data_IF_832840418721
#
_entry.id   IF_832840418721
#
_cell.length_a   1.000
_cell.length_b   1.000
_cell.length_c   1.000
_cell.angle_alpha   90.00
_cell.angle_beta   90.00
_cell.angle_gamma   90.00
#
_symmetry.space_group_name_H-M   'P 1'
#
loop_
_entity.id
_entity.type
_entity.pdbx_description
1 polymer ?
#
# COMPACT_ATOMS: atom_id res chain seq x y z
N UNK A 1 16.63 -1.96 2.52
CA UNK A 1 15.30 -1.77 2.51
C UNK A 1 14.87 -0.55 1.75
N UNK A 2 14.68 -0.70 0.47
CA UNK A 2 14.23 0.51 -0.46
C UNK A 2 13.49 1.77 0.08
N UNK A 3 14.16 2.86 -0.59
CA UNK A 3 13.42 4.45 0.56
C UNK A 3 12.15 4.08 -0.30
N UNK A 4 11.56 3.79 -1.52
CA UNK A 4 9.92 3.83 -1.70
C UNK A 4 9.21 2.52 -0.79
N UNK A 5 9.76 1.78 0.00
CA UNK A 5 9.01 0.56 0.68
C UNK A 5 8.95 1.57 2.04
N UNK A 6 10.23 2.87 2.33
CA UNK A 6 9.62 3.25 3.74
C UNK A 6 8.70 4.04 3.77
N UNK A 7 8.57 4.84 1.92
CA UNK A 7 7.45 5.66 1.94
C UNK A 7 6.01 5.16 1.77
N UNK A 8 6.33 4.06 1.43
CA UNK A 8 4.85 3.54 1.34
C UNK A 8 4.27 2.71 2.78
N UNK A 9 5.16 2.46 3.18
CA UNK A 9 4.47 2.01 4.58
C UNK A 9 4.43 3.26 5.27
N UNK A 10 4.89 4.65 5.66
CA UNK A 10 4.94 5.88 6.19
C UNK A 10 3.08 6.28 5.48
N UNK A 11 3.06 6.27 3.97
CA UNK A 11 2.00 6.52 3.96
C UNK A 11 0.44 5.93 4.35
N UNK A 12 0.74 4.64 3.99
CA UNK A 12 0.19 3.86 4.88
C UNK A 12 -0.93 4.20 6.31
N UNK A 13 0.54 4.38 6.96
CA UNK A 13 0.21 4.69 8.74
C UNK A 13 -0.29 6.00 8.39
N UNK A 14 -0.13 6.72 7.64
CA UNK A 14 -0.59 7.92 7.75
C UNK A 14 -2.06 8.81 7.43
N UNK A 15 -2.70 7.79 6.29
CA UNK A 15 -3.67 7.75 5.65
C UNK A 15 -4.76 6.62 6.74
N UNK A 16 -4.18 5.56 7.62
CA UNK A 16 -5.05 4.71 8.67
C UNK A 16 -5.20 3.87 7.14
N UNK A 17 -4.23 3.38 6.22
CA UNK A 17 -4.65 2.47 5.29
C UNK A 17 -4.29 0.49 6.19
N UNK A 18 -5.01 0.21 6.60
CA UNK A 18 -4.21 -1.25 7.12
C UNK A 18 -3.54 -1.74 5.42
N UNK A 19 -2.75 -3.13 6.75
CA UNK A 19 -2.49 -4.12 5.89
C UNK A 19 -3.56 -4.78 4.79
N UNK A 20 -4.49 -5.23 5.59
CA UNK A 20 -5.77 -6.25 5.04
C UNK A 20 -6.51 -5.24 4.16
N UNK A 21 -6.73 -4.06 4.09
CA UNK A 21 -7.38 -3.20 3.22
C UNK A 21 -6.48 -3.36 1.94
N UNK A 22 -5.05 -2.42 1.90
CA UNK A 22 -4.05 -2.83 1.30
C UNK A 22 -3.63 -3.74 0.09
N UNK A 23 -3.94 -5.07 0.76
CA UNK A 23 -3.74 -6.50 0.30
C UNK A 23 -4.90 -6.20 -0.35
N UNK A 24 -6.13 -6.57 -0.01
CA UNK A 24 -7.15 -6.98 -0.90
C UNK A 24 -7.53 -5.76 -1.67
N UNK A 25 -7.29 -4.41 -1.80
CA UNK A 25 -7.00 -3.88 -3.17
C UNK A 25 -5.96 -3.68 -4.30
N UNK A 26 -4.95 -4.90 -3.84
CA UNK A 26 -4.06 -4.88 -4.65
C UNK A 26 -4.04 -6.60 -5.21
N UNK A 27 -5.82 -6.98 -4.56
CA UNK A 27 -5.81 -8.60 -5.02
C UNK A 27 -4.67 -9.72 -4.27
N UNK A 28 -4.35 -9.17 -3.76
CA UNK A 28 -3.16 -9.95 -2.32
C UNK A 28 -3.68 -10.50 -1.19
N UNK A 29 -2.83 -11.62 -0.86
CA UNK A 29 -2.92 -11.81 0.39
C UNK A 29 -2.14 -10.93 1.55
N UNK A 30 -3.07 -10.86 2.58
CA UNK A 30 -1.60 -10.25 3.48
C UNK A 30 -0.18 -10.86 3.60
N UNK A 31 0.17 -11.94 3.79
CA UNK A 31 1.34 -12.15 3.79
C UNK A 31 2.15 -12.24 2.47
N UNK A 32 1.52 -12.02 0.97
CA UNK A 32 2.31 -11.32 0.01
C UNK A 32 2.50 -9.91 0.07
N UNK A 33 1.53 -8.91 0.77
CA UNK A 33 1.87 -7.52 1.02
C UNK A 33 3.12 -7.54 1.91
N UNK A 34 3.25 -8.48 2.87
CA UNK A 34 4.23 -8.07 4.15
C UNK A 34 5.53 -8.68 3.49
N UNK A 35 5.50 -9.55 2.51
CA UNK A 35 6.80 -9.84 1.72
C UNK A 35 7.53 -9.20 1.28
N UNK A 36 6.56 -8.14 0.23
CA UNK A 36 7.22 -6.95 -0.18
C UNK A 36 7.24 -6.01 -0.04
N UNK A 37 6.13 -5.70 1.36
CA UNK A 37 6.89 -4.28 1.79
C UNK A 37 8.29 -4.79 3.07
N UNK A 38 8.51 -5.89 3.08
CA UNK A 38 9.88 -6.75 3.87
C UNK A 38 11.11 -6.19 2.74
N UNK A 39 10.49 -6.15 1.15
CA UNK A 39 11.94 -6.01 -0.04
C UNK A 39 11.98 -7.56 -0.21
N UNK A 40 11.40 -8.42 -0.09
CA UNK A 40 11.93 -9.97 -0.45
C UNK A 40 10.97 -10.09 -1.71
N UNK A 41 10.15 -9.59 -2.21
CA UNK A 41 9.40 -9.20 -3.44
C UNK A 41 9.37 -7.92 -3.70
N UNK A 42 9.65 -7.49 -5.33
CA UNK A 42 9.42 -6.35 -5.59
C UNK A 42 7.93 -5.52 -5.84
N UNK A 43 7.32 -4.49 -5.59
CA UNK A 43 6.22 -4.21 -6.12
C UNK A 43 5.97 -3.77 -7.41
N UNK A 44 4.65 -4.15 -8.43
CA UNK A 44 4.61 -4.03 -9.35
C UNK A 44 3.93 -2.20 -9.39
N UNK A 45 4.19 -1.57 -10.79
CA UNK A 45 3.48 -0.32 -11.25
C UNK A 45 2.08 -0.77 -10.74
N UNK A 46 1.68 -1.33 -11.20
CA UNK A 46 0.09 -1.37 -10.96
C UNK A 46 -0.73 -1.63 -9.60
N UNK A 47 0.61 -2.02 -8.43
CA UNK A 47 0.07 -2.64 -7.14
C UNK A 47 0.42 -1.14 -6.35
N UNK A 48 1.62 -0.29 -6.50
CA UNK A 48 1.87 1.15 -6.53
C UNK A 48 0.77 1.73 -6.76
N UNK A 49 0.30 2.07 -7.62
CA UNK A 49 -1.14 2.93 -8.05
C UNK A 49 -2.28 2.67 -7.55
N UNK A 50 -2.57 1.48 -6.93
CA UNK A 50 -3.77 0.90 -6.19
C UNK A 50 -3.70 1.65 -5.13
N UNK A 51 -2.42 1.42 -4.32
CA UNK A 51 -2.47 2.14 -3.05
C UNK A 51 -2.62 3.67 -3.37
N UNK A 52 -1.78 4.36 -4.08
CA UNK A 52 -2.08 5.38 -4.54
C UNK A 52 -3.58 6.01 -4.84
N UNK A 53 -4.24 5.56 -5.26
CA UNK A 53 -5.56 5.55 -5.59
C UNK A 53 -6.40 5.45 -4.12
N UNK A 54 -6.27 4.39 -2.69
CA UNK A 54 -6.59 4.48 -1.80
C UNK A 54 -6.36 5.55 -1.12
N UNK A 55 -4.90 6.21 -0.86
CA UNK A 55 -4.55 6.97 -0.39
C UNK A 55 -5.91 8.35 -0.66
N UNK A 56 -5.79 8.82 -2.40
CA UNK A 56 -6.39 9.63 -2.74
C UNK A 56 -7.74 9.98 -2.62
N UNK A 57 -8.16 8.63 -2.26
CA UNK A 57 -10.05 8.47 -1.63
C UNK A 57 -10.03 8.34 -0.55
N UNK A 58 -9.38 8.31 -0.02
CA UNK A 58 -9.03 8.62 2.13
C UNK A 58 -9.25 9.94 2.17
N UNK A 59 -8.18 10.72 1.58
CA UNK A 59 -8.26 12.08 1.43
C UNK A 59 -9.38 12.68 0.82
N UNK A 60 -9.77 12.82 -0.07
CA UNK A 60 -11.48 13.38 -0.37
C UNK A 60 -12.27 13.13 0.48
N UNK A 61 -12.72 14.20 0.85
CA UNK A 61 -13.31 14.13 2.44
C UNK A 61 -15.05 13.49 1.46
N UNK A 62 -15.32 12.86 1.96
CA UNK A 62 -17.09 12.24 1.31
C UNK A 62 -17.59 13.49 1.72
N UNK A 63 -17.77 14.04 0.48
CA UNK A 63 -19.43 15.10 0.78
C UNK A 63 -20.25 14.51 0.43
#
# INVERSE_FOLDING_TARGET
MTETLRRLRAMMNLHGITRKEAAQAMYLSTSALNRKLRGEIGLTQKEAASLLQMVEKRRKPTS
#
